data_IF_987601772394
#
_entry.id   IF_987601772394
#
_cell.length_a   1.000
_cell.length_b   1.000
_cell.length_c   1.000
_cell.angle_alpha   90.00
_cell.angle_beta   90.00
_cell.angle_gamma   90.00
#
_symmetry.space_group_name_H-M   'P 1'
#
loop_
_entity.id
_entity.type
_entity.pdbx_description
1 polymer ?
#
# COMPACT_ATOMS: atom_id res chain seq x y z
N UNK A 1 16.42 -7.81 38.10
CA UNK A 1 16.05 -8.39 36.89
C UNK A 1 15.94 -7.77 36.25
N UNK A 2 16.75 -7.66 35.17
CA UNK A 2 16.96 -6.38 33.70
C UNK A 2 16.01 -6.98 32.83
N UNK A 3 14.65 -5.85 32.74
CA UNK A 3 13.93 -6.17 31.66
C UNK A 3 14.91 -5.95 30.01
N UNK A 4 15.14 -6.91 29.27
CA UNK A 4 15.38 -7.02 27.85
C UNK A 4 14.77 -6.21 27.05
N UNK A 5 14.81 -4.55 27.07
CA UNK A 5 14.21 -3.87 25.99
C UNK A 5 14.49 -4.70 24.52
N UNK A 6 13.14 -5.46 24.58
CA UNK A 6 13.28 -5.95 23.38
C UNK A 6 13.36 -4.80 22.16
N UNK A 7 14.18 -4.80 21.17
CA UNK A 7 14.54 -3.78 20.20
C UNK A 7 12.90 -3.46 19.14
N UNK A 8 12.45 -2.30 19.29
CA UNK A 8 11.07 -2.53 18.54
C UNK A 8 11.41 -2.76 17.31
N UNK A 9 10.99 -3.78 16.08
CA UNK A 9 11.09 -3.97 14.87
C UNK A 9 9.92 -3.14 14.16
N UNK A 10 9.91 -3.05 12.94
CA UNK A 10 8.78 -2.79 12.31
C UNK A 10 7.78 -4.61 11.97
N UNK A 11 7.91 -5.47 12.16
CA UNK A 11 7.17 -6.81 12.51
C UNK A 11 6.50 -6.76 13.66
N UNK A 12 6.88 -5.97 14.82
CA UNK A 12 6.44 -5.94 16.48
C UNK A 12 5.02 -4.75 16.11
N UNK A 13 5.39 -3.75 15.28
CA UNK A 13 4.69 -2.84 15.09
C UNK A 13 3.35 -2.50 14.46
N UNK A 14 2.86 -3.31 13.71
CA UNK A 14 2.00 -3.89 12.86
C UNK A 14 1.77 -5.64 12.89
N UNK A 15 1.31 -6.20 13.65
CA UNK A 15 1.37 -7.80 13.54
C UNK A 15 2.06 -8.26 12.90
N UNK A 16 2.83 -8.23 12.66
CA UNK A 16 4.02 -9.05 11.39
C UNK A 16 3.56 -8.54 10.06
N UNK A 17 2.88 -7.46 9.79
CA UNK A 17 2.57 -7.19 8.49
C UNK A 17 3.72 -5.90 8.09
N UNK A 18 4.11 -5.67 7.18
CA UNK A 18 5.02 -4.62 6.63
C UNK A 18 4.07 -3.75 5.25
N UNK A 19 3.43 -2.46 6.20
CA UNK A 19 3.08 -1.58 5.61
C UNK A 19 4.02 -1.55 4.06
N UNK A 20 2.89 -1.33 2.89
CA UNK A 20 3.20 -1.22 1.56
C UNK A 20 2.62 0.07 0.70
N UNK A 21 2.75 1.43 1.03
CA UNK A 21 1.96 2.29 -0.14
C UNK A 21 2.09 2.26 -1.06
N UNK A 22 0.67 1.95 -1.71
CA UNK A 22 0.31 1.23 -3.26
C UNK A 22 -0.90 2.64 -3.71
N UNK A 23 -0.18 2.94 -5.02
CA UNK A 23 -1.23 4.14 -5.79
C UNK A 23 -1.19 3.82 -6.75
N UNK A 24 -2.56 3.20 -7.92
CA UNK A 24 -2.40 2.95 -9.21
C UNK A 24 -3.53 4.45 -9.85
N UNK A 25 -2.86 4.38 -11.02
CA UNK A 25 -3.79 5.37 -12.02
C UNK A 25 -4.63 3.99 -12.94
N UNK A 26 -5.66 4.24 -13.55
CA UNK A 26 -6.18 3.61 -14.02
C UNK A 26 -7.34 4.51 -15.02
N UNK A 27 -7.87 3.54 -16.06
CA UNK A 27 -8.76 4.12 -16.93
C UNK A 27 -10.18 4.40 -16.77
N UNK A 28 -10.27 3.89 -15.26
CA UNK A 28 -11.76 4.41 -14.98
C UNK A 28 -11.86 3.54 -13.92
N UNK A 29 -13.25 3.37 -13.04
CA UNK A 29 -13.19 2.88 -11.75
C UNK A 29 -13.68 1.34 -11.32
N UNK A 30 -13.96 0.81 -12.35
CA UNK A 30 -14.18 -0.73 -12.41
C UNK A 30 -13.06 -1.42 -12.90
N UNK A 31 -12.72 -2.27 -11.19
CA UNK A 31 -11.38 -3.00 -11.54
C UNK A 31 -11.08 -4.23 -12.29
N UNK A 32 -12.68 -4.56 -12.76
CA UNK A 32 -12.49 -5.97 -13.51
C UNK A 32 -12.81 -5.37 -14.79
N UNK A 33 -13.42 -4.59 -15.55
CA UNK A 33 -12.88 -4.21 -16.73
C UNK A 33 -12.21 -3.37 -16.95
N UNK A 34 -11.83 -2.01 -16.17
CA UNK A 34 -11.17 -0.84 -16.71
C UNK A 34 -9.69 -1.30 -16.88
N UNK A 35 -9.18 -0.66 -17.46
CA UNK A 35 -7.53 -1.11 -17.54
C UNK A 35 -6.75 -0.29 -15.93
N UNK A 36 -5.66 -0.94 -15.54
CA UNK A 36 -5.09 -0.64 -14.54
C UNK A 36 -3.61 -0.10 -15.54
N UNK A 37 -3.33 1.44 -15.85
CA UNK A 37 -1.96 1.66 -16.18
C UNK A 37 -0.89 2.32 -15.61
N UNK A 38 -0.81 2.73 -14.35
CA UNK A 38 0.17 2.31 -13.69
C UNK A 38 0.23 2.13 -12.34
N UNK A 39 1.48 1.49 -11.91
CA UNK A 39 1.04 1.29 -10.21
C UNK A 39 2.83 1.32 -9.89
N UNK A 40 2.71 1.93 -8.52
CA UNK A 40 3.60 1.98 -7.99
C UNK A 40 3.36 1.43 -6.13
N UNK A 41 4.68 1.39 -5.51
CA UNK A 41 4.86 0.51 -4.02
C UNK A 41 6.15 0.84 -3.63
N UNK A 42 5.75 1.43 -2.25
CA UNK A 42 6.86 1.81 -1.59
C UNK A 42 6.87 1.12 -0.22
N UNK A 43 7.50 0.40 0.10
CA UNK A 43 7.36 -0.49 1.73
C UNK A 43 8.00 0.37 2.54
N UNK A 44 7.33 0.86 3.92
CA UNK A 44 7.67 1.50 4.64
C UNK A 44 8.64 0.71 5.86
N UNK A 45 9.66 1.40 6.36
CA UNK A 45 10.36 0.84 6.98
C UNK A 45 11.00 1.52 8.42
N UNK A 46 11.43 1.24 9.44
CA UNK A 46 11.50 1.79 10.54
C UNK A 46 13.12 1.03 10.82
N UNK A 47 13.90 2.35 11.53
CA UNK A 47 15.17 2.26 11.73
C UNK A 47 15.46 2.03 13.38
N UNK A 48 16.42 2.23 13.67
CA UNK A 48 16.97 1.15 15.11
C UNK A 48 15.88 2.07 15.96
N UNK A 49 16.37 3.67 15.62
CA UNK A 49 15.21 4.76 16.61
C UNK A 49 14.04 4.47 17.14
N UNK A 50 13.36 3.56 16.26
CA UNK A 50 11.92 3.39 16.04
C UNK A 50 11.18 4.80 15.19
N UNK A 51 12.13 5.31 14.37
CA UNK A 51 11.33 5.84 12.83
C UNK A 51 11.50 5.42 11.73
N UNK A 52 9.92 5.82 11.32
CA UNK A 52 9.40 4.95 10.00
C UNK A 52 10.01 6.04 8.69
N UNK A 53 10.35 5.77 7.98
CA UNK A 53 10.69 6.21 6.69
C UNK A 53 10.13 5.17 5.10
N UNK A 54 10.02 5.93 4.11
CA UNK A 54 9.72 5.21 2.69
C UNK A 54 11.31 4.44 2.17
N UNK A 55 11.02 3.20 2.21
CA UNK A 55 12.06 2.22 1.36
C UNK A 55 12.24 2.79 -0.05
N UNK A 56 12.86 1.86 -0.77
CA UNK A 56 12.74 1.85 -2.31
C UNK A 56 11.91 1.53 -2.76
N UNK A 57 11.23 2.63 -3.96
CA UNK A 57 10.06 2.53 -4.97
C UNK A 57 10.55 1.44 -6.01
N UNK A 58 9.27 0.75 -6.11
CA UNK A 58 9.23 0.07 -7.68
C UNK A 58 7.79 0.22 -7.85
N UNK A 59 7.58 0.16 -9.45
CA UNK A 59 6.26 0.93 -10.18
C UNK A 59 6.80 0.35 -11.48
N UNK A 60 5.40 0.21 -12.02
CA UNK A 60 5.34 -0.52 -13.72
C UNK A 60 4.29 0.80 -14.62
N UNK A 61 4.42 0.95 -15.19
CA UNK A 61 3.25 1.14 -16.60
C UNK A 61 2.95 0.22 -17.67
N UNK A 62 1.74 0.23 -16.81
CA UNK A 62 1.31 -1.24 -17.71
C UNK A 62 0.68 -1.48 -18.85
N UNK A 63 0.47 -2.14 -19.58
CA UNK A 63 0.00 -2.18 -21.04
C UNK A 63 -1.69 -2.36 -20.77
N UNK A 64 -2.51 -1.93 -21.29
CA UNK A 64 -4.20 -2.39 -20.58
C UNK A 64 -4.48 -3.76 -21.02
N UNK A 65 -5.06 -4.72 -20.57
CA UNK A 65 -5.20 -5.90 -20.68
C UNK A 65 -6.03 -5.90 -22.18
N UNK A 66 -6.31 -7.41 -23.07
CA UNK A 66 -7.27 -7.77 -23.95
C UNK A 66 -8.70 -7.32 -23.76
N UNK A 67 -9.73 -6.47 -24.40
CA UNK A 67 -10.53 -6.06 -23.95
C UNK A 67 -10.71 -5.07 -22.47
N UNK A 68 -9.94 -4.60 -22.61
CA UNK A 68 -9.93 -2.91 -21.30
C UNK A 68 -10.61 -2.55 -21.88
N UNK A 69 -11.51 -1.99 -21.09
CA UNK A 69 -12.34 -0.04 -21.19
C UNK A 69 -11.09 0.67 -21.10
N UNK A 70 -11.21 1.35 -22.03
CA UNK A 70 -10.46 2.73 -21.79
C UNK A 70 -11.22 4.05 -21.32
N UNK A 71 -11.84 4.42 -20.26
CA UNK A 71 -12.95 5.40 -20.14
C UNK A 71 -11.74 7.35 -20.57
N UNK A 72 -12.47 7.77 -21.73
CA UNK A 72 -12.21 8.71 -21.74
C UNK A 72 -12.19 10.28 -21.03
N UNK A 73 -12.70 10.08 -19.99
CA UNK A 73 -13.01 10.96 -18.64
C UNK A 73 -11.37 9.96 -17.77
N UNK A 74 -11.20 9.31 -17.30
CA UNK A 74 -10.41 9.19 -17.11
C UNK A 74 -9.29 9.54 -17.54
N UNK A 75 -8.87 8.90 -18.57
CA UNK A 75 -7.61 8.89 -19.18
C UNK A 75 -7.21 10.68 -19.62
N UNK A 76 -8.56 11.33 -19.26
CA UNK A 76 -8.19 12.92 -19.60
C UNK A 76 -8.09 13.57 -18.12
N UNK A 77 -8.39 12.52 -17.12
CA UNK A 77 -8.03 13.36 -15.83
C UNK A 77 -6.49 12.80 -15.41
N UNK A 78 -6.29 11.48 -15.73
CA UNK A 78 -4.76 11.32 -15.47
C UNK A 78 -3.69 11.72 -16.24
N UNK A 79 -4.09 12.26 -17.38
CA UNK A 79 -3.37 12.83 -18.81
C UNK A 79 -2.60 11.73 -19.42
N UNK A 80 -2.90 10.13 -19.11
CA UNK A 80 -2.31 8.74 -19.69
C UNK A 80 -2.56 8.77 -20.75
N UNK A 81 -1.84 8.52 -22.13
CA UNK A 81 -2.34 7.76 -23.40
C UNK A 81 -1.67 6.68 -23.33
N UNK A 82 -2.46 5.84 -23.42
CA UNK A 82 -1.84 4.55 -23.54
C UNK A 82 -1.35 3.92 -24.89
N UNK A 83 -1.86 4.39 -25.79
CA UNK A 83 -1.73 4.41 -27.09
C UNK A 83 -0.27 5.30 -28.00
N UNK A 84 0.14 6.02 -26.65
CA UNK A 84 1.19 6.66 -27.22
C UNK A 84 2.19 5.91 -27.30
N UNK A 85 3.23 6.80 -28.74
CA UNK A 85 4.74 5.64 -28.99
C UNK A 85 5.63 5.43 -27.62
N UNK A 86 5.39 6.46 -26.91
CA UNK A 86 6.63 6.52 -25.87
C UNK A 86 6.29 5.45 -24.59
N UNK A 87 4.58 5.82 -24.30
CA UNK A 87 4.13 5.34 -23.30
C UNK A 87 4.53 3.60 -23.71
N UNK A 88 4.06 2.92 -24.82
CA UNK A 88 4.48 1.73 -25.44
C UNK A 88 5.93 0.82 -25.02
N UNK A 89 6.70 1.92 -25.32
CA UNK A 89 8.12 1.90 -25.40
C UNK A 89 8.45 0.88 -23.75
N UNK A 90 7.74 2.00 -22.77
CA UNK A 90 8.17 1.85 -21.55
C UNK A 90 7.37 0.45 -20.57
N UNK A 91 6.08 0.60 -21.01
CA UNK A 91 4.97 -0.15 -20.46
C UNK A 91 5.35 -1.59 -20.69
N UNK A 92 5.04 -2.41 -20.15
CA UNK A 92 5.12 -4.08 -19.71
C UNK A 92 3.46 -4.38 -19.21
N UNK A 93 3.71 -6.00 -19.61
CA UNK A 93 2.52 -6.95 -19.33
C UNK A 93 2.16 -7.32 -18.18
N UNK A 94 0.70 -6.75 -17.61
CA UNK A 94 0.32 -7.35 -16.17
C UNK A 94 1.18 -8.35 -15.48
N UNK A 95 1.30 -9.82 -16.09
CA UNK A 95 1.65 -10.78 -15.57
C UNK A 95 3.52 -10.40 -14.93
N UNK A 96 3.84 -9.72 -16.43
CA UNK A 96 5.52 -9.53 -16.10
C UNK A 96 5.68 -8.34 -14.77
N UNK A 97 4.89 -6.90 -14.96
CA UNK A 97 4.81 -6.40 -14.11
C UNK A 97 4.37 -6.52 -12.10
N UNK A 98 3.35 -7.66 -12.22
CA UNK A 98 2.90 -7.98 -10.64
C UNK A 98 4.54 -9.40 -10.70
N UNK A 99 4.74 -9.93 -11.54
CA UNK A 99 6.18 -10.86 -10.51
C UNK A 99 6.96 -9.85 -10.13
N UNK A 100 7.49 -9.00 -11.11
CA UNK A 100 8.70 -8.27 -10.72
C UNK A 100 8.58 -7.36 -9.27
N UNK A 101 7.45 -6.78 -9.22
CA UNK A 101 6.66 -5.92 -8.17
C UNK A 101 6.59 -7.10 -7.03
N UNK A 102 5.71 -8.47 -6.80
CA UNK A 102 5.98 -8.80 -5.86
C UNK A 102 7.07 -9.87 -5.47
N UNK A 103 8.27 -10.13 -6.45
CA UNK A 103 9.71 -10.44 -6.09
C UNK A 103 10.20 -9.34 -5.54
N UNK A 104 10.59 -8.36 -5.53
CA UNK A 104 10.92 -7.08 -4.99
C UNK A 104 10.19 -7.19 -3.37
N UNK A 105 8.76 -7.17 -3.11
CA UNK A 105 8.12 -6.90 -1.86
C UNK A 105 8.54 -8.32 -0.95
N UNK A 106 8.36 -9.23 -1.88
CA UNK A 106 8.72 -10.77 -0.73
C UNK A 106 10.51 -10.80 -0.68
N UNK A 107 11.42 -9.92 -1.11
CA UNK A 107 12.74 -10.00 -0.76
C UNK A 107 12.53 -8.65 0.50
N UNK A 108 11.97 -7.53 0.63
CA UNK A 108 11.89 -6.89 1.90
C UNK A 108 11.19 -7.03 2.78
N UNK A 109 9.79 -7.92 2.84
CA UNK A 109 8.86 -8.12 3.44
C UNK A 109 10.12 -9.38 4.56
N UNK A 110 10.84 -10.13 3.75
CA UNK A 110 11.90 -10.91 4.31
C UNK A 110 13.00 -10.37 5.09
N UNK A 111 13.48 -9.57 4.84
CA UNK A 111 14.40 -8.38 5.50
C UNK A 111 14.01 -8.38 6.75
N UNK A 112 12.61 -7.50 6.79
CA UNK A 112 12.16 -7.23 7.62
C UNK A 112 11.25 -8.16 8.47
N UNK A 113 11.38 -9.39 8.20
CA UNK A 113 10.99 -10.23 9.29
C UNK A 113 9.47 -10.55 9.21
N UNK A 114 8.70 -9.60 8.21
CA UNK A 114 7.39 -9.43 8.21
C UNK A 114 6.74 -10.97 7.33
N UNK A 115 5.79 -11.24 7.98
CA UNK A 115 4.95 -12.67 7.57
C UNK A 115 3.77 -12.51 6.36
N UNK A 116 3.29 -10.95 5.97
CA UNK A 116 2.40 -10.28 4.76
C UNK A 116 2.97 -9.07 4.40
N UNK A 117 2.35 -8.18 3.83
CA UNK A 117 2.78 -7.11 3.47
C UNK A 117 0.66 -6.61 3.90
N UNK A 118 0.65 -4.99 4.25
CA UNK A 118 -0.68 -4.60 4.79
C UNK A 118 -0.61 -3.75 3.61
N UNK A 119 -1.42 -2.87 2.42
CA UNK A 119 -1.55 -1.92 1.70
C UNK A 119 -2.03 -0.70 2.45
N UNK A 120 -1.17 0.01 2.40
CA UNK A 120 -1.53 1.74 2.56
C UNK A 120 -1.82 2.48 1.45
N UNK A 121 -3.12 3.27 1.13
CA UNK A 121 -3.30 4.20 0.47
C UNK A 121 -3.73 5.39 0.89
N UNK A 122 -3.91 6.16 -0.25
CA UNK A 122 -4.95 7.23 0.19
C UNK A 122 -6.30 7.25 -0.82
N UNK A 123 -7.25 6.37 0.17
CA UNK A 123 -8.42 5.97 -0.27
C UNK A 123 -8.35 4.68 -0.24
N UNK A 124 -7.77 3.83 0.37
CA UNK A 124 -6.82 2.18 -0.19
C UNK A 124 -7.73 1.21 -0.52
N UNK A 125 -8.99 1.41 -0.36
CA UNK A 125 -9.65 0.17 -0.80
C UNK A 125 -9.84 0.56 -2.82
N UNK A 126 -9.70 1.04 -3.02
CA UNK A 126 -10.02 1.71 -4.69
C UNK A 126 -8.69 0.88 -5.04
N UNK A 127 -7.18 0.98 -4.73
CA UNK A 127 -6.03 0.42 -5.50
C UNK A 127 -6.20 -1.29 -4.52
N UNK A 128 -6.15 -1.36 -3.61
CA UNK A 128 -6.73 -3.21 -3.28
C UNK A 128 -7.53 -3.96 -4.22
N UNK A 129 -8.40 -3.12 -5.04
CA UNK A 129 -9.95 -3.57 -5.89
C UNK A 129 -9.18 -3.77 -6.79
N UNK A 130 -8.31 -2.70 -7.35
CA UNK A 130 -7.36 -3.24 -8.80
C UNK A 130 -6.46 -3.82 -8.89
N UNK A 131 -5.58 -4.15 -7.19
CA UNK A 131 -4.39 -5.03 -7.33
C UNK A 131 -5.18 -6.58 -7.12
N UNK A 132 -6.35 -6.84 -6.51
CA UNK A 132 -7.23 -7.86 -6.28
C UNK A 132 -7.59 -8.18 -7.65
N UNK A 133 -7.98 -7.33 -8.53
CA UNK A 133 -8.14 -7.57 -9.88
C UNK A 133 -6.94 -8.10 -10.90
N UNK A 134 -5.77 -7.58 -10.64
CA UNK A 134 -4.49 -7.61 -11.33
C UNK A 134 -4.24 -8.86 -11.02
N UNK A 135 -4.30 -9.70 -9.70
CA UNK A 135 -3.91 -10.50 -8.92
C UNK A 135 -4.53 -11.80 -9.76
N UNK A 136 -5.65 -11.48 -9.96
CA UNK A 136 -6.83 -12.55 -10.43
C UNK A 136 -6.88 -13.12 -11.80
N UNK A 137 -6.63 -11.76 -12.51
CA UNK A 137 -6.61 -11.71 -14.25
C UNK A 137 -4.98 -12.42 -14.42
N UNK A 138 -3.79 -11.84 -13.83
CA UNK A 138 -3.13 -12.56 -14.13
C UNK A 138 -2.25 -13.89 -13.60
N UNK A 139 -3.12 -14.74 -12.78
CA UNK A 139 -3.22 -16.30 -11.76
C UNK A 139 -2.01 -15.84 -10.98
N UNK A 140 -1.99 -14.98 -9.96
CA UNK A 140 -0.61 -14.43 -9.15
C UNK A 140 -0.70 -14.68 -7.97
N UNK A 141 -2.31 -15.18 -7.43
CA UNK A 141 -2.38 -15.64 -5.72
C UNK A 141 -1.62 -15.96 -4.90
N UNK A 142 -0.87 -16.98 -5.93
CA UNK A 142 0.03 -17.37 -4.69
C UNK A 142 1.56 -17.16 -4.88
N UNK A 143 1.19 -15.98 -5.59
CA UNK A 143 3.06 -14.99 -5.51
C UNK A 143 2.47 -13.76 -4.80
N UNK A 144 1.31 -13.31 -3.97
CA UNK A 144 0.62 -12.38 -3.85
C UNK A 144 1.16 -12.58 -2.27
N UNK A 145 1.75 -10.68 -2.12
CA UNK A 145 2.37 -10.65 -0.49
C UNK A 145 1.74 -9.74 0.69
N UNK A 146 0.64 -9.48 -0.46
CA UNK A 146 -0.59 -8.70 0.03
C UNK A 146 -1.61 -9.53 0.80
N UNK A 147 -2.20 -8.48 1.95
CA UNK A 147 -3.27 -9.19 3.34
C UNK A 147 -4.70 -8.70 2.04
N UNK A 148 -5.45 -9.45 0.96
CA UNK A 148 -6.58 -9.78 0.94
C UNK A 148 -7.30 -8.79 0.80
N UNK A 149 -7.95 -7.70 2.51
CA UNK A 149 -8.92 -7.04 2.67
C UNK A 149 -8.27 -6.30 3.64
N UNK A 150 -7.32 -6.36 4.05
CA UNK A 150 -6.88 -5.33 5.18
C UNK A 150 -6.24 -3.80 4.45
N UNK A 151 -6.49 -2.89 5.01
CA UNK A 151 -5.81 -1.94 4.19
C UNK A 151 -5.45 -0.89 5.60
N UNK A 152 -4.31 -0.14 5.50
CA UNK A 152 -4.48 1.41 6.52
C UNK A 152 -4.76 2.38 5.55
N UNK A 153 -5.69 3.13 5.88
CA UNK A 153 -6.01 4.40 4.62
C UNK A 153 -5.82 5.44 5.46
N UNK A 154 -4.68 6.22 4.42
CA UNK A 154 -4.41 8.06 4.96
C UNK A 154 -5.44 8.82 5.15
N UNK A 155 -6.65 8.58 4.05
CA UNK A 155 -7.64 9.33 4.23
C UNK A 155 -7.76 9.68 5.77
N UNK A 156 -8.01 8.51 6.37
CA UNK A 156 -8.78 8.41 8.00
C UNK A 156 -7.80 8.64 8.80
N UNK A 157 -6.44 8.86 8.93
CA UNK A 157 -5.19 8.95 9.42
C UNK A 157 -5.25 10.62 9.00
N UNK A 158 -5.05 11.14 8.04
CA UNK A 158 -5.05 12.53 7.91
C UNK A 158 -6.16 13.78 8.34
N UNK A 159 -7.70 12.48 8.13
CA UNK A 159 -8.53 13.26 8.63
C UNK A 159 -8.62 13.54 10.38
N UNK A 160 -7.90 12.20 11.05
CA UNK A 160 -7.64 12.21 12.64
C UNK A 160 -6.30 13.42 12.46
N UNK A 161 -5.04 13.63 11.82
CA UNK A 161 -4.49 14.36 12.37
C UNK A 161 -4.44 15.49 12.01
N UNK A 162 -4.94 16.15 10.70
CA UNK A 162 -5.20 17.34 10.44
C UNK A 162 -6.85 17.59 10.28
N UNK A 163 -7.48 16.98 10.30
CA UNK A 163 -8.91 17.19 9.74
C UNK A 163 -9.19 17.26 8.52
N UNK A 164 -8.06 16.65 7.76
CA UNK A 164 -8.09 16.78 5.98
C UNK A 164 -8.58 15.33 5.17
N UNK A 165 -9.05 15.69 4.10
CA UNK A 165 -8.78 13.97 3.60
C UNK A 165 -8.75 14.29 2.14
N UNK A 166 -8.08 15.44 1.68
CA UNK A 166 -7.38 15.82 0.58
C UNK A 166 -5.63 15.26 0.48
N UNK A 167 -5.13 14.45 -0.54
CA UNK A 167 -3.59 14.20 -0.08
C UNK A 167 -2.76 15.46 -0.11
N UNK A 168 -3.07 16.19 -1.10
CA UNK A 168 -2.41 17.92 -1.11
C UNK A 168 -2.55 18.61 -0.18
N UNK A 169 -3.86 18.61 0.36
CA UNK A 169 -3.98 19.73 1.50
C UNK A 169 -3.21 19.04 3.07
N UNK A 170 -3.17 17.57 2.81
CA UNK A 170 -2.77 16.69 3.87
C UNK A 170 -1.21 16.70 4.41
N UNK A 171 -0.20 16.83 3.00
CA UNK A 171 0.73 17.26 3.11
C UNK A 171 1.19 18.55 3.07
N UNK A 172 0.50 19.67 2.80
CA UNK A 172 0.70 20.67 3.05
C UNK A 172 0.81 21.57 4.75
N UNK A 173 -0.43 20.52 4.96
CA UNK A 173 -0.48 20.75 6.60
C UNK A 173 0.80 20.31 7.54
N UNK A 174 0.97 18.78 6.89
CA UNK A 174 2.47 18.38 7.50
C UNK A 174 3.74 18.95 7.31
N UNK A 175 3.67 20.25 6.83
CA UNK A 175 4.77 20.78 5.84
C UNK A 175 5.85 19.65 4.68
N UNK A 176 4.70 19.19 4.29
CA UNK A 176 5.83 18.38 2.91
C UNK A 176 5.17 18.97 2.02
N UNK A 177 6.51 19.29 0.92
CA UNK A 177 5.83 19.59 0.04
C UNK A 177 5.25 19.58 -1.23
N UNK A 178 4.34 19.38 -1.78
CA UNK A 178 3.20 18.58 -2.96
C UNK A 178 3.10 20.00 -4.43
N UNK A 179 3.80 19.18 -5.42
CA UNK A 179 3.72 19.73 -6.27
C UNK A 179 2.33 19.05 -7.10
N UNK A 180 1.26 20.06 -7.27
CA UNK A 180 0.14 19.64 -8.34
C UNK A 180 0.40 19.33 -9.60
N UNK A 181 1.03 20.09 -10.38
CA UNK A 181 1.84 19.32 -12.07
C UNK A 181 2.54 17.83 -11.99
N UNK A 182 2.86 17.49 -10.76
CA UNK A 182 3.06 15.84 -10.74
C UNK A 182 1.93 14.57 -10.39
N UNK A 183 1.03 15.40 -9.73
CA UNK A 183 -0.04 14.57 -9.33
C UNK A 183 -0.52 13.91 -10.36
N UNK A 184 -1.43 12.50 -10.25
CA UNK A 184 -2.23 12.02 -10.48
C UNK A 184 -0.84 10.88 -11.77
N UNK A 185 0.32 10.87 -11.31
CA UNK A 185 1.84 10.01 -11.45
C UNK A 185 1.52 8.93 -9.84
N UNK A 186 1.09 7.53 -10.37
CA UNK A 186 1.17 6.66 -9.34
C UNK A 186 2.57 6.54 -8.52
N UNK A 187 3.80 6.94 -9.00
CA UNK A 187 5.07 6.96 -8.60
C UNK A 187 4.61 7.91 -7.43
N UNK A 188 4.36 9.32 -8.04
CA UNK A 188 4.51 10.56 -6.90
C UNK A 188 3.93 10.53 -6.28
N UNK A 189 2.02 10.14 -6.36
CA UNK A 189 1.37 10.01 -5.15
C UNK A 189 1.32 8.67 -4.18
N UNK A 190 2.08 7.93 -4.79
CA UNK A 190 2.75 6.87 -3.91
C UNK A 190 3.67 7.16 -2.65
N UNK A 191 4.78 8.21 -3.55
CA UNK A 191 5.78 9.01 -2.60
C UNK A 191 5.19 9.73 -1.76
N UNK A 192 4.06 10.62 -1.93
CA UNK A 192 3.22 11.43 -1.40
C UNK A 192 2.95 11.07 0.23
N UNK A 193 2.04 10.28 -0.30
CA UNK A 193 1.56 9.30 0.67
C UNK A 193 2.62 8.41 1.68
N UNK A 194 3.43 7.95 1.27
CA UNK A 194 4.30 7.40 2.38
C UNK A 194 5.05 8.27 2.80
N UNK A 195 4.99 9.74 2.45
CA UNK A 195 5.84 10.27 3.54
C UNK A 195 4.59 10.88 4.68
N UNK A 196 3.85 11.47 3.73
CA UNK A 196 2.55 11.61 4.77
C UNK A 196 2.31 10.81 6.02
N UNK A 197 2.25 9.16 5.42
CA UNK A 197 2.20 8.04 6.57
C UNK A 197 3.11 8.38 7.55
N UNK A 198 4.69 8.08 7.22
CA UNK A 198 5.98 8.31 8.13
C UNK A 198 5.59 9.54 8.98
N UNK A 199 5.47 10.75 8.41
CA UNK A 199 5.19 11.92 9.09
C UNK A 199 4.03 11.32 10.65
N UNK A 200 2.68 11.37 9.86
CA UNK A 200 2.14 10.86 11.05
C UNK A 200 2.13 9.30 12.28
N UNK A 201 3.07 8.57 11.69
CA UNK A 201 3.39 7.73 12.52
C UNK A 201 4.39 8.31 13.50
N UNK A 202 5.05 9.17 12.61
CA UNK A 202 6.48 9.45 13.72
C UNK A 202 5.91 10.73 14.91
N UNK A 203 4.40 11.44 14.17
CA UNK A 203 4.22 12.50 15.27
C UNK A 203 3.35 12.02 16.35
N UNK A 204 2.46 11.07 15.93
CA UNK A 204 1.50 10.55 16.24
C UNK A 204 1.88 9.54 17.00
N UNK A 205 2.51 9.48 18.60
CA UNK A 205 2.92 8.19 18.82
C UNK A 205 1.54 7.67 19.50
N UNK A 206 1.91 6.49 19.41
CA UNK A 206 0.95 4.95 19.50
C UNK A 206 0.70 5.04 20.86
N UNK A 207 -0.46 5.49 21.88
CA UNK A 207 -0.51 4.35 22.99
C UNK A 207 -0.28 3.10 23.02
N UNK A 208 0.93 2.94 23.09
CA UNK A 208 1.02 1.92 23.40
C UNK A 208 0.52 0.96 24.72
N UNK A 209 -0.27 -0.08 24.50
CA UNK A 209 -0.83 -1.06 24.98
C UNK A 209 0.26 -1.33 26.08
N UNK A 210 -0.47 -1.76 27.06
CA UNK A 210 0.87 -2.00 28.31
C UNK A 210 0.80 -4.07 27.94
N UNK A 211 0.75 -4.30 26.83
CA UNK A 211 1.02 -5.78 26.46
C UNK A 211 1.15 -6.11 27.25
N UNK A 212 2.44 -6.34 28.25
CA UNK A 212 3.31 -7.31 29.11
C UNK A 212 1.40 -7.98 30.12
N UNK A 213 0.53 -7.49 29.65
CA UNK A 213 -0.96 -7.47 30.95
C UNK A 213 -1.38 -8.63 30.04
N UNK A 214 -1.01 -8.82 28.75
CA UNK A 214 -2.50 -9.29 28.33
C UNK A 214 -2.61 -10.71 27.90
N UNK A 215 -1.13 -11.43 28.24
CA UNK A 215 -0.93 -12.88 27.66
C UNK A 215 -1.45 -13.80 28.79
N UNK A 216 -2.54 -13.40 29.40
CA UNK A 216 -3.16 -14.10 30.24
C UNK A 216 -4.64 -14.05 29.44
N UNK A 217 -4.94 -13.86 28.85
CA UNK A 217 -6.15 -13.87 28.03
C UNK A 217 -6.58 -14.31 26.41
N UNK A 218 -4.93 -14.90 26.33
CA UNK A 218 -4.91 -15.38 24.68
C UNK A 218 -6.22 -16.24 24.27
N UNK A 219 -6.70 -17.30 24.91
CA UNK A 219 -8.08 -17.61 24.29
C UNK A 219 -9.42 -17.01 24.15
N UNK A 220 -9.57 -15.76 25.04
CA UNK A 220 -10.92 -15.41 24.38
C UNK A 220 -10.56 -14.41 23.03
N UNK A 221 -9.36 -14.16 22.86
CA UNK A 221 -8.96 -13.01 21.35
C UNK A 221 -8.96 -14.31 20.37
N UNK A 222 -8.65 -15.83 20.51
CA UNK A 222 -8.80 -16.70 19.95
C UNK A 222 -9.72 -17.12 19.15
N UNK A 223 -10.90 -16.59 19.57
CA UNK A 223 -12.60 -16.82 19.23
C UNK A 223 -12.56 -15.56 18.48
N UNK A 224 -12.25 -14.97 18.81
CA UNK A 224 -12.18 -13.14 17.99
C UNK A 224 -11.75 -13.26 16.42
N UNK A 225 -10.45 -14.05 16.59
CA UNK A 225 -10.00 -13.78 15.66
C UNK A 225 -10.12 -14.98 14.63
N UNK A 226 -11.25 -15.76 15.15
CA UNK A 226 -11.50 -16.90 13.80
C UNK A 226 -12.69 -16.17 12.93
N UNK A 227 -12.98 -14.91 13.21
CA UNK A 227 -14.05 -13.92 12.19
C UNK A 227 -13.17 -12.95 11.52
N UNK A 228 -11.92 -12.48 11.90
CA UNK A 228 -11.46 -11.51 11.20
C UNK A 228 -10.44 -11.45 10.05
N UNK A 229 -9.39 -13.26 10.10
CA UNK A 229 -8.33 -13.03 9.01
C UNK A 229 -8.10 -14.46 8.58
N UNK A 230 -8.04 -15.32 8.96
CA UNK A 230 -7.62 -16.64 8.44
C UNK A 230 -8.97 -17.55 8.03
N UNK A 231 -10.32 -17.54 8.06
CA UNK A 231 -11.07 -18.23 7.59
C UNK A 231 -11.40 -17.93 6.36
N UNK A 232 -10.84 -16.73 5.49
CA UNK A 232 -11.10 -16.41 4.31
C UNK A 232 -9.59 -16.95 3.50
N UNK A 233 -8.80 -17.45 4.26
CA UNK A 233 -7.38 -17.88 3.34
C UNK A 233 -7.28 -19.15 2.85
N UNK A 234 -8.04 -20.26 3.79
CA UNK A 234 -8.35 -21.66 3.62
C UNK A 234 -9.52 -22.03 2.87
N UNK A 235 -9.95 -21.10 1.94
CA UNK A 235 -11.07 -21.34 1.14
C UNK A 235 -10.76 -21.41 -0.72
#
# INVERSE_FOLDING_TARGET
>A
MTATTESMTIANRFRNYLPVVVDVETAGFNPKTDALLEIACIPILMDDTGRFYPGEAVNAHIEPFEGANLEARALQFTGINPHSPMRKAIAEDEKTAVRRIFKYLKTVRQSTQCTKCILVGHNAHFDLSFLNALIERTHSKNQSQFHQFSVLDTVTLSALAFGQTVLARACKLAGLEFDGNEAHSALYDTQKTAELFCYILNNYPLLTPNLASDEANDDEYKSCLLYTSDAADER
#
